data_IF_402178273633
#
_entry.id   IF_402178273633
#
_cell.length_a   1.000
_cell.length_b   1.000
_cell.length_c   1.000
_cell.angle_alpha   90.00
_cell.angle_beta   90.00
_cell.angle_gamma   90.00
#
_symmetry.space_group_name_H-M   'P 1'
#
loop_
_entity.id
_entity.type
_entity.pdbx_description
1 polymer ?
#
# COMPACT_ATOMS: atom_id res chain seq x y z
N UNK A 1 0.07 13.96 -14.21
CA UNK A 1 0.87 12.90 -13.83
C UNK A 1 1.55 11.90 -14.70
N UNK A 2 0.56 11.27 -15.85
CA UNK A 2 0.76 11.07 -16.70
C UNK A 2 2.38 10.70 -17.44
N UNK A 3 2.44 12.17 -17.77
CA UNK A 3 3.76 12.94 -18.73
C UNK A 3 4.43 12.24 -17.43
N UNK A 4 4.75 12.31 -16.43
CA UNK A 4 5.94 12.07 -15.45
C UNK A 4 6.35 10.90 -15.44
N UNK A 5 4.88 9.64 -15.62
CA UNK A 5 5.01 8.52 -16.27
C UNK A 5 5.81 7.81 -16.89
N UNK A 6 5.57 8.51 -18.12
CA UNK A 6 6.04 8.03 -19.59
C UNK A 6 7.76 8.36 -19.79
N UNK A 7 8.06 9.56 -19.34
CA UNK A 7 9.20 9.63 -18.63
C UNK A 7 10.14 9.10 -18.29
N UNK A 8 10.00 8.70 -16.93
CA UNK A 8 10.63 8.11 -16.41
C UNK A 8 11.16 6.03 -16.73
N UNK A 9 10.64 5.64 -17.45
CA UNK A 9 10.89 4.68 -18.30
C UNK A 9 10.26 3.65 -17.41
N UNK A 10 9.06 3.58 -16.81
CA UNK A 10 8.71 2.80 -15.59
C UNK A 10 8.06 1.43 -16.72
N UNK A 11 8.37 0.73 -16.85
CA UNK A 11 7.79 -0.68 -17.70
C UNK A 11 5.98 -0.89 -17.01
N UNK A 12 5.49 -1.77 -17.95
CA UNK A 12 3.42 -1.49 -17.80
C UNK A 12 3.69 -2.31 -16.38
N UNK A 13 4.64 -3.11 -16.33
CA UNK A 13 4.26 -4.13 -15.42
C UNK A 13 4.42 -3.76 -13.82
N UNK A 14 5.70 -2.43 -13.60
CA UNK A 14 5.73 -1.81 -12.72
C UNK A 14 4.18 -0.98 -12.48
N UNK A 15 4.18 -0.55 -12.95
CA UNK A 15 2.98 0.54 -13.29
C UNK A 15 1.69 -0.27 -12.58
N UNK A 16 1.30 -1.18 -13.05
CA UNK A 16 0.22 -2.60 -12.93
C UNK A 16 0.65 -3.23 -11.73
N UNK A 17 2.04 -3.69 -11.30
CA UNK A 17 1.81 -3.55 -10.11
C UNK A 17 1.55 -3.29 -8.80
N UNK A 18 1.82 -1.45 -8.91
CA UNK A 18 1.59 -0.01 -7.95
C UNK A 18 0.15 -0.22 -8.10
N UNK A 19 -0.55 -0.38 -9.09
CA UNK A 19 -2.07 0.02 -9.46
C UNK A 19 -2.92 -1.23 -8.53
N UNK A 20 -2.55 -2.14 -8.91
CA UNK A 20 -2.66 -3.59 -8.37
C UNK A 20 -2.67 -3.44 -6.92
N UNK A 21 -1.51 -3.01 -6.28
CA UNK A 21 -1.03 -2.28 -4.79
C UNK A 21 -2.02 -1.84 -4.39
N UNK A 22 -2.47 -0.94 -4.75
CA UNK A 22 -3.48 0.24 -3.95
C UNK A 22 -4.66 -0.09 -4.47
N UNK A 23 -5.20 -0.60 -5.28
CA UNK A 23 -6.40 -1.21 -4.86
C UNK A 23 -6.56 -2.43 -3.66
N UNK A 24 -5.53 -3.25 -3.64
CA UNK A 24 -5.63 -4.12 -2.57
C UNK A 24 -5.14 -3.57 -1.05
N UNK A 25 -4.77 -2.08 -1.11
CA UNK A 25 -4.39 -1.56 0.30
C UNK A 25 -5.74 -0.74 0.00
N UNK A 26 -6.36 -0.25 -0.84
CA UNK A 26 -7.50 0.36 -0.10
C UNK A 26 -8.62 -0.85 0.63
N UNK A 27 -8.43 -1.80 -0.28
CA UNK A 27 -9.77 -3.22 0.62
C UNK A 27 -9.17 -3.25 1.98
N UNK A 28 -7.56 -3.34 2.14
CA UNK A 28 -7.63 -3.83 3.55
C UNK A 28 -7.37 -3.13 4.57
N UNK A 29 -7.50 -1.62 3.84
CA UNK A 29 -7.80 -0.61 4.76
C UNK A 29 -9.49 -0.45 5.24
N UNK A 30 -10.24 -0.87 4.23
CA UNK A 30 -11.79 -0.63 4.53
C UNK A 30 -11.84 -1.98 5.67
N UNK A 31 -11.55 -3.33 5.65
CA UNK A 31 -11.21 -4.45 6.26
C UNK A 31 -10.94 -3.83 7.97
N UNK A 32 -9.86 -3.44 7.68
CA UNK A 32 -8.86 -2.86 9.02
C UNK A 32 -10.01 -1.77 10.03
N UNK A 33 -10.95 -0.85 8.86
CA UNK A 33 -11.65 -0.19 9.44
C UNK A 33 -13.19 -0.78 10.14
N UNK A 34 -13.19 -1.60 9.57
CA UNK A 34 -14.50 -2.02 10.37
C UNK A 34 -14.41 -3.24 11.67
N UNK A 35 -13.10 -3.56 12.13
CA UNK A 35 -12.68 -4.34 12.88
C UNK A 35 -12.54 -2.77 14.13
N UNK A 36 -12.36 -1.88 13.71
CA UNK A 36 -11.96 -0.75 14.79
C UNK A 36 -13.09 -1.21 16.13
N UNK A 37 -14.29 -1.17 15.90
CA UNK A 37 -15.18 -0.83 16.63
C UNK A 37 -15.10 -2.04 17.71
N UNK A 38 -14.16 -3.24 17.24
CA UNK A 38 -13.95 -4.33 18.52
C UNK A 38 -13.20 -3.52 19.75
N UNK A 39 -12.62 -2.64 19.15
CA UNK A 39 -11.32 -2.01 20.28
C UNK A 39 -12.29 -0.74 20.99
N UNK A 40 -13.14 -0.47 21.03
CA UNK A 40 -14.34 0.33 21.25
C UNK A 40 -14.81 0.13 22.63
N UNK A 41 -15.34 -1.05 23.02
CA UNK A 41 -15.74 -2.16 23.84
C UNK A 41 -14.68 -2.37 24.85
N UNK A 42 -15.05 -1.86 25.95
CA UNK A 42 -13.94 -2.06 27.18
C UNK A 42 -13.92 -3.58 27.46
N UNK A 43 -15.09 -4.47 27.36
CA UNK A 43 -15.00 -5.59 27.73
C UNK A 43 -14.86 -6.23 26.52
N UNK A 44 -14.24 -6.15 25.69
CA UNK A 44 -13.67 -7.09 24.37
C UNK A 44 -12.03 -7.91 25.37
N UNK A 45 -12.82 -8.88 25.26
CA UNK A 45 -12.04 -10.03 25.44
C UNK A 45 -11.55 -10.73 24.05
N UNK A 46 -9.51 -10.19 24.33
CA UNK A 46 -8.87 -11.24 23.23
C UNK A 46 -9.51 -12.38 22.17
N UNK A 47 -9.36 -12.43 20.95
CA UNK A 47 -9.89 -13.65 19.98
C UNK A 47 -8.47 -13.40 19.33
N UNK A 48 -7.68 -14.62 19.29
CA UNK A 48 -6.56 -15.02 18.33
C UNK A 48 -6.94 -14.95 16.96
N UNK A 49 -7.95 -15.61 16.33
CA UNK A 49 -8.54 -15.87 15.15
C UNK A 49 -8.82 -13.81 14.55
N UNK A 50 -9.38 -13.20 15.35
CA UNK A 50 -9.54 -11.42 14.84
C UNK A 50 -8.59 -11.49 14.84
N UNK A 51 -7.47 -11.76 15.86
CA UNK A 51 -6.43 -10.87 16.31
C UNK A 51 -5.26 -11.21 14.56
N UNK A 52 -5.17 -12.61 14.02
CA UNK A 52 -4.45 -12.89 12.90
C UNK A 52 -4.90 -12.55 11.52
N UNK A 53 -6.22 -12.14 11.32
CA UNK A 53 -7.12 -11.08 10.59
C UNK A 53 -6.61 -10.05 10.20
N UNK A 54 -6.54 -9.45 11.28
CA UNK A 54 -6.31 -7.93 11.66
C UNK A 54 -4.93 -7.83 11.49
N UNK A 55 -4.10 -8.79 11.78
CA UNK A 55 -2.86 -8.67 10.94
C UNK A 55 -2.41 -8.50 9.75
N UNK A 56 -3.04 -9.92 9.09
CA UNK A 56 -3.09 -9.99 7.62
C UNK A 56 -3.36 -8.76 7.07
N UNK A 57 -4.75 -8.42 6.79
CA UNK A 57 -4.84 -6.90 6.53
C UNK A 57 -3.72 -5.88 6.49
N UNK A 58 -3.00 -5.63 8.01
CA UNK A 58 -2.23 -4.58 8.24
C UNK A 58 -0.84 -4.88 7.41
N UNK A 59 -0.83 -6.34 6.99
CA UNK A 59 0.63 -6.76 5.98
C UNK A 59 0.08 -6.54 4.56
N UNK A 60 -1.08 -6.57 4.40
CA UNK A 60 -1.50 -6.47 2.87
C UNK A 60 -1.28 -4.90 2.73
N UNK A 61 -1.50 -4.20 3.70
CA UNK A 61 -1.72 -2.81 3.69
C UNK A 61 -0.04 -2.24 3.05
N UNK A 62 0.91 -3.01 4.19
CA UNK A 62 2.28 -2.68 4.19
C UNK A 62 3.06 -2.86 2.76
N UNK A 63 2.49 -3.81 2.35
CA UNK A 63 3.10 -4.37 0.96
C UNK A 63 2.79 -3.66 -0.89
N UNK A 64 1.55 -3.22 -0.03
CA UNK A 64 0.72 -2.24 -1.19
C UNK A 64 1.53 -1.25 -1.46
N UNK A 65 2.07 -0.54 -0.28
CA UNK A 65 2.40 0.87 -0.20
C UNK A 65 3.91 0.48 -0.77
N UNK A 66 4.51 -0.56 -0.45
CA UNK A 66 5.68 -1.04 -0.68
C UNK A 66 5.92 -1.43 -2.12
N UNK A 67 4.89 -1.69 -3.02
CA UNK A 67 5.16 -1.86 -4.33
C UNK A 67 4.99 -0.59 -5.14
N UNK A 68 4.37 0.50 -4.63
CA UNK A 68 3.75 2.05 -5.16
C UNK A 68 5.31 2.98 -4.60
N UNK A 69 6.00 2.76 -3.44
CA UNK A 69 7.57 3.00 -3.53
C UNK A 69 8.25 2.86 -4.17
N UNK A 70 8.65 2.14 -4.47
CA UNK A 70 9.47 1.08 -5.84
C UNK A 70 9.48 2.33 -6.89
N UNK A 71 7.87 2.30 -7.37
CA UNK A 71 7.57 3.03 -8.67
C UNK A 71 8.41 4.88 -8.11
N UNK A 72 8.10 5.32 -7.62
CA UNK A 72 8.08 6.62 -6.69
C UNK A 72 9.71 6.79 -6.63
N UNK A 73 10.45 5.78 -6.09
CA UNK A 73 11.89 6.11 -6.54
C UNK A 73 12.18 5.87 -7.77
N UNK A 74 11.69 5.41 -8.37
CA UNK A 74 12.39 5.33 -10.14
C UNK A 74 12.21 6.68 -10.46
N UNK A 75 11.00 7.18 -10.38
CA UNK A 75 10.35 8.79 -11.03
C UNK A 75 11.61 9.64 -10.55
N UNK A 76 11.67 9.80 -9.15
CA UNK A 76 12.75 10.54 -8.21
C UNK A 76 14.02 10.44 -8.66
N UNK A 77 14.32 9.15 -8.93
CA UNK A 77 15.89 8.85 -9.51
C UNK A 77 15.94 9.90 -11.28
N UNK A 78 15.09 9.99 -11.36
CA UNK A 78 15.13 10.35 -13.04
C UNK A 78 15.32 11.82 -13.14
N UNK A 79 13.99 12.34 -12.23
CA UNK A 79 13.87 13.73 -11.85
C UNK A 79 15.00 14.25 -11.40
N UNK A 80 16.08 13.63 -10.52
CA UNK A 80 17.26 14.63 -10.39
C UNK A 80 17.44 15.37 -11.33
N UNK A 81 18.28 16.65 -11.02
CA UNK A 81 19.11 17.61 -11.45
C UNK A 81 20.38 16.66 -11.59
N UNK A 82 21.26 16.54 -12.83
CA UNK A 82 21.87 15.72 -13.06
C UNK A 82 23.09 16.72 -12.16
N UNK A 83 23.59 16.99 -11.57
CA UNK A 83 25.05 17.73 -10.22
C UNK A 83 26.64 17.43 -11.71
N UNK A 84 26.35 18.27 -12.69
CA UNK A 84 27.49 18.87 -13.13
C UNK A 84 28.65 19.09 -12.43
#
# INVERSE_FOLDING_TARGET
MVELLAKAKISPSEEEECSNGLVQERIACLNLLSYTCQFIKRDYTFRLIPARVIIQEARIIEDGVTKCVKVIRLIKKHNQPRKF
#
